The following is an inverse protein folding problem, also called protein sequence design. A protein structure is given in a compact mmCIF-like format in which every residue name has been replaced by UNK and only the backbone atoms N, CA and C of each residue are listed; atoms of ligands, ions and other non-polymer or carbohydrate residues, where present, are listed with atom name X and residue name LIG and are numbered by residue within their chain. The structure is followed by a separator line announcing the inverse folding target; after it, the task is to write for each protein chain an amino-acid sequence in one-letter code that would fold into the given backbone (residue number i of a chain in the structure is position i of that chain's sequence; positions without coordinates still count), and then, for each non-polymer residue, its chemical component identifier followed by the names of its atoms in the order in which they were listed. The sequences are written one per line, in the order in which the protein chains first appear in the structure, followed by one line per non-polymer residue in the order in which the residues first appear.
data_IF_293328596027
#
_entry.id   IF_293328596027
#
_cell.length_a   1.000
_cell.length_b   1.000
_cell.length_c   1.000
_cell.angle_alpha   90.00
_cell.angle_beta   90.00
_cell.angle_gamma   90.00
#
_symmetry.space_group_name_H-M   'P 1'
#
loop_
_entity.id
_entity.type
_entity.pdbx_description
1 polymer ?
#
# COMPACT_ATOMS: atom_id res chain seq x y z
N UNK A 1 -5.47 -5.92 9.77
CA UNK A 1 -4.00 -5.99 10.36
C UNK A 1 -3.20 -7.24 9.76
N UNK A 2 -2.63 -6.72 9.14
CA UNK A 2 -1.40 -7.78 8.59
C UNK A 2 -0.18 -7.96 9.52
N UNK A 3 0.64 -8.96 10.12
CA UNK A 3 1.82 -9.39 10.55
C UNK A 3 2.99 -10.10 9.81
N UNK A 4 4.26 -9.73 9.94
CA UNK A 4 5.27 -10.17 9.54
C UNK A 4 6.60 -10.37 10.36
N UNK A 5 6.41 -10.94 10.72
CA UNK A 5 8.00 -11.42 11.55
C UNK A 5 7.63 -10.95 12.68
N UNK A 6 6.27 -10.68 13.84
CA UNK A 6 5.91 -10.13 14.35
C UNK A 6 6.13 -8.47 14.71
N UNK A 7 6.49 -7.70 13.30
CA UNK A 7 6.08 -6.03 12.95
C UNK A 7 4.40 -6.44 12.89
N UNK A 8 3.61 -5.20 12.95
CA UNK A 8 2.42 -5.04 12.59
C UNK A 8 2.79 -3.76 12.04
N UNK A 9 1.77 -3.34 10.56
CA UNK A 9 1.10 -2.01 10.17
C UNK A 9 -0.05 -1.96 10.59
N UNK A 10 -0.13 -0.61 11.16
CA UNK A 10 -1.02 0.33 11.69
C UNK A 10 -1.34 1.93 10.73
N UNK A 11 -2.97 1.27 10.84
CA UNK A 11 -3.53 2.73 10.49
C UNK A 11 -4.03 3.46 11.36
N UNK A 12 -3.57 4.98 11.21
CA UNK A 12 -3.97 5.82 12.08
C UNK A 12 -5.32 6.94 12.08
N UNK A 13 -5.64 6.77 11.11
CA UNK A 13 -6.60 7.24 9.81
C UNK A 13 -7.68 6.38 9.07
N UNK A 14 -9.19 7.01 9.01
CA UNK A 14 -9.73 6.18 8.27
C UNK A 14 -9.80 5.85 6.77
N UNK A 15 -8.51 6.82 6.46
CA UNK A 15 -8.30 6.96 4.77
C UNK A 15 -7.13 6.61 4.82
N UNK A 16 -6.39 5.71 5.49
CA UNK A 16 -4.99 4.94 5.43
C UNK A 16 -3.72 6.26 5.10
N UNK A 17 -4.01 7.69 4.95
CA UNK A 17 -2.93 8.33 4.80
C UNK A 17 -1.48 8.36 5.58
N UNK A 18 -1.88 7.83 6.97
CA UNK A 18 -1.07 7.85 8.22
C UNK A 18 -0.86 6.36 8.56
N UNK A 19 0.41 5.95 8.29
CA UNK A 19 0.68 4.12 8.44
C UNK A 19 2.04 4.56 9.13
N UNK A 20 1.98 3.40 10.08
CA UNK A 20 3.17 3.04 10.89
C UNK A 20 3.31 1.43 10.96
N UNK A 21 4.92 1.12 10.85
CA UNK A 21 5.09 -0.61 11.04
C UNK A 21 5.67 -0.25 12.82
N UNK A 22 4.89 -0.75 13.83
CA UNK A 22 5.33 -1.26 14.93
C UNK A 22 5.85 -2.75 15.21
N UNK A 23 6.62 -2.77 16.29
CA UNK A 23 7.03 -4.45 16.94
C UNK A 23 6.35 -4.20 18.58
N UNK A 24 5.17 -4.84 18.88
CA UNK A 24 4.58 -5.02 19.87
C UNK A 24 5.73 -5.45 21.14
N UNK A 25 6.46 -6.26 20.90
CA UNK A 25 7.42 -6.65 21.53
C UNK A 25 8.42 -5.78 21.69
N UNK A 26 9.06 -5.13 21.51
CA UNK A 26 10.13 -4.13 21.75
C UNK A 26 9.47 -3.06 21.88
N UNK A 27 8.36 -2.45 21.32
CA UNK A 27 7.57 -1.03 21.56
C UNK A 27 8.12 -0.02 20.02
N UNK A 28 9.08 -0.76 19.70
CA UNK A 28 9.47 0.34 18.43
C UNK A 28 8.25 0.54 17.69
N UNK A 29 8.46 1.97 16.82
CA UNK A 29 7.20 2.40 16.07
C UNK A 29 8.15 3.25 14.86
N UNK A 30 8.05 3.23 13.89
CA UNK A 30 8.30 3.50 12.47
C UNK A 30 7.36 3.96 12.20
N UNK A 31 7.75 5.66 11.80
CA UNK A 31 6.56 6.01 10.92
C UNK A 31 6.88 6.29 9.77
N UNK A 32 6.09 5.49 8.96
CA UNK A 32 6.44 5.62 7.17
C UNK A 32 5.80 7.16 7.04
N UNK A 33 6.81 7.35 6.11
CA UNK A 33 6.85 8.72 5.21
C UNK A 33 5.50 8.85 4.25
N UNK A 34 4.93 9.98 4.68
CA UNK A 34 3.76 10.47 3.75
C UNK A 34 4.33 10.58 2.31
N UNK A 35 3.41 9.91 1.07
CA UNK A 35 3.66 10.23 -0.03
C UNK A 35 2.26 10.01 -0.89
N UNK A 36 2.40 11.44 -1.26
CA UNK A 36 1.07 11.65 -2.07
C UNK A 36 0.98 11.10 -3.18
N UNK A 37 -0.51 10.94 -3.59
CA UNK A 37 -0.81 10.26 -4.94
C UNK A 37 -0.72 11.32 -6.34
N UNK A 38 -0.64 10.54 -7.12
CA UNK A 38 -0.34 11.34 -8.97
C UNK A 38 -1.72 11.29 -9.12
N UNK A 39 -2.41 11.80 -9.87
CA UNK A 39 -3.86 11.68 -10.38
C UNK A 39 -3.74 11.01 -11.95
N UNK A 40 -4.42 10.23 -12.21
CA UNK A 40 -4.05 9.48 -13.38
C UNK A 40 -4.39 10.45 -14.76
N UNK A 41 -3.52 10.02 -15.87
CA UNK A 41 -3.82 10.64 -17.35
C UNK A 41 -5.04 10.58 -18.06
N UNK A 42 -5.27 10.48 -19.01
CA UNK A 42 -6.18 11.44 -19.05
C UNK A 42 -7.23 12.85 -18.05
N UNK A 43 -6.25 14.06 -17.90
CA UNK A 43 -7.44 14.60 -17.18
C UNK A 43 -8.53 15.19 -17.15
N UNK A 44 -8.94 14.25 -18.83
CA UNK A 44 -10.20 14.90 -19.70
C UNK A 44 -11.30 13.86 -19.19
N UNK A 45 -10.94 12.47 -18.40
CA UNK A 45 -11.55 11.51 -17.60
C UNK A 45 -11.89 12.17 -16.30
N UNK A 46 -12.89 12.54 -15.18
CA UNK A 46 -13.44 12.59 -14.18
C UNK A 46 -12.57 11.14 -13.74
N UNK A 47 -11.38 11.51 -12.77
CA UNK A 47 -11.53 10.50 -11.68
C UNK A 47 -11.75 11.13 -10.51
N UNK A 48 -12.44 9.72 -9.05
CA UNK A 48 -12.41 10.20 -8.27
C UNK A 48 -11.01 8.95 -7.35
N UNK A 49 -10.59 9.88 -6.24
CA UNK A 49 -9.85 8.81 -5.01
C UNK A 49 -10.85 7.66 -4.89
N UNK A 50 -10.89 6.47 -4.51
CA UNK A 50 -11.72 6.02 -4.43
C UNK A 50 -11.19 5.11 -2.59
N UNK A 51 -9.94 4.43 -3.12
CA UNK A 51 -9.39 3.79 -2.23
C UNK A 51 -7.67 3.80 -1.57
N UNK A 52 -7.22 3.74 -0.75
CA UNK A 52 -5.84 3.22 -0.57
C UNK A 52 -5.61 2.24 0.21
N UNK A 53 -4.97 1.49 -0.20
CA UNK A 53 -4.83 0.29 0.64
C UNK A 53 -3.42 -0.08 0.57
N UNK A 54 -3.10 -0.62 2.03
CA UNK A 54 -1.66 -1.24 2.56
C UNK A 54 -1.05 -2.76 2.43
N UNK A 55 -0.27 -3.50 2.62
CA UNK A 55 0.18 -4.38 2.55
C UNK A 55 1.95 -3.88 2.87
N UNK A 56 2.24 -4.91 4.16
CA UNK A 56 3.86 -5.26 3.99
C UNK A 56 4.28 -6.25 4.45
N UNK A 57 5.51 -6.14 4.04
CA UNK A 57 5.89 -7.68 4.37
C UNK A 57 7.93 -7.94 3.94
N UNK A 58 8.46 -9.03 4.86
CA UNK A 58 9.77 -9.36 4.31
C UNK A 58 10.57 -9.43 2.85
N UNK A 59 10.82 -8.87 2.09
CA UNK A 59 11.83 -9.41 1.24
C UNK A 59 13.36 -9.96 1.31
N UNK A 60 12.90 -10.96 1.82
CA UNK A 60 14.57 -12.05 1.93
C UNK A 60 15.39 -11.87 0.63
N UNK A 61 15.19 -11.31 -0.40
CA UNK A 61 16.25 -11.45 -1.48
C UNK A 61 16.79 -10.26 -1.41
N UNK A 62 15.98 -9.18 -0.98
CA UNK A 62 17.02 -7.80 -0.53
C UNK A 62 17.34 -7.24 0.50
N UNK A 63 16.89 -8.28 2.08
CA UNK A 63 17.37 -8.25 3.38
C UNK A 63 16.34 -6.95 3.56
N UNK A 64 15.08 -6.59 3.18
CA UNK A 64 14.61 -5.57 3.75
C UNK A 64 13.15 -5.54 3.92
N UNK A 65 12.47 -5.05 4.75
CA UNK A 65 11.49 -5.03 4.82
C UNK A 65 10.12 -3.81 4.25
N UNK A 66 9.38 -4.03 3.47
CA UNK A 66 8.62 -3.21 1.63
C UNK A 66 7.33 -3.03 2.23
N UNK A 67 7.22 -2.28 2.44
CA UNK A 67 5.48 -1.56 2.10
C UNK A 67 4.97 -1.00 0.75
N UNK A 68 4.31 -1.72 0.37
CA UNK A 68 3.39 -1.65 -0.57
C UNK A 68 1.71 -0.70 -0.53
N UNK A 69 1.86 0.73 -1.12
CA UNK A 69 0.91 1.14 -0.79
C UNK A 69 -0.03 1.06 -2.62
N UNK A 70 -1.18 0.75 -2.52
CA UNK A 70 -1.69 0.63 -3.92
C UNK A 70 -2.42 1.45 -3.96
N UNK A 71 -2.99 2.91 -4.70
CA UNK A 71 -3.80 3.71 -5.02
C UNK A 71 -4.85 3.61 -6.00
N UNK A 72 -6.01 3.29 -5.38
CA UNK A 72 -7.54 2.98 -6.73
C UNK A 72 -8.21 4.34 -7.01
N UNK A 73 -8.57 4.81 -7.99
CA UNK A 73 -9.37 5.65 -8.85
C UNK A 73 -10.19 4.80 -9.22
N UNK A 74 -12.06 5.48 -9.35
CA UNK A 74 -13.00 5.51 -9.70
C UNK A 74 -12.93 6.18 -10.98
N UNK A 75 -13.75 5.97 -12.65
CA UNK A 75 -13.82 6.75 -13.49
C UNK A 75 -14.97 6.79 -13.78
N UNK A 76 -15.93 7.86 -14.32
CA UNK A 76 -17.17 7.55 -15.03
C UNK A 76 -17.18 6.88 -16.23
N UNK A 77 -16.28 6.22 -17.22
CA UNK A 77 -16.46 4.79 -17.59
C UNK A 77 -16.98 3.50 -16.76
N UNK A 78 -17.91 3.11 -17.59
CA UNK A 78 -18.81 1.52 -16.96
C UNK A 78 -17.15 0.76 -16.95
N UNK A 79 -17.00 0.21 -15.30
CA UNK A 79 -15.91 -0.86 -14.96
C UNK A 79 -14.97 -0.44 -15.57
N UNK A 80 -14.20 0.63 -15.84
CA UNK A 80 -12.80 1.08 -15.70
C UNK A 80 -12.62 1.36 -14.15
N UNK A 81 -11.43 1.20 -14.10
CA UNK A 81 -10.45 1.76 -12.36
C UNK A 81 -9.28 2.15 -13.04
N UNK A 82 -8.36 3.11 -12.45
CA UNK A 82 -7.38 3.32 -12.44
C UNK A 82 -6.20 2.84 -11.32
N UNK A 83 -4.54 2.22 -11.61
CA UNK A 83 -4.34 2.16 -10.11
C UNK A 83 -3.04 2.35 -10.51
N UNK A 84 -2.41 3.34 -9.15
CA UNK A 84 -1.23 3.33 -8.96
C UNK A 84 -0.28 2.55 -7.67
N UNK A 85 0.77 1.78 -7.82
CA UNK A 85 1.47 1.44 -6.61
C UNK A 85 2.90 1.90 -6.56
N UNK A 86 3.03 1.91 -5.17
CA UNK A 86 3.87 2.51 -4.97
C UNK A 86 4.79 1.41 -3.41
N UNK A 87 5.90 1.53 -3.74
CA UNK A 87 7.02 0.58 -2.51
C UNK A 87 7.54 1.23 -1.86
N UNK A 88 7.74 1.11 -0.38
CA UNK A 88 8.62 1.97 0.23
C UNK A 88 9.16 1.06 0.59
N UNK A 89 10.80 1.25 0.96
CA UNK A 89 11.67 0.41 1.01
C UNK A 89 12.32 1.03 2.93
N UNK A 90 12.40 -0.08 3.86
CA UNK A 90 12.66 0.62 5.23
C UNK A 90 14.43 0.70 5.02
N UNK A 91 14.68 0.16 4.11
CA UNK A 91 16.37 0.18 4.43
C UNK A 91 17.45 0.89 3.43
N UNK A 92 16.04 1.46 2.31
CA UNK A 92 17.06 3.14 1.88
C UNK A 92 15.82 4.23 1.88
N UNK A 93 15.14 4.32 2.60
CA UNK A 93 14.64 5.11 3.28
C UNK A 93 13.41 6.01 1.84
N UNK A 94 12.64 4.97 1.14
CA UNK A 94 12.38 5.82 -0.18
C UNK A 94 11.23 5.20 -0.50
N UNK A 95 10.66 5.85 -1.33
CA UNK A 95 9.19 5.45 -2.05
C UNK A 95 10.05 4.92 -3.92
N UNK A 96 9.30 3.77 -4.32
CA UNK A 96 9.82 3.66 -5.99
C UNK A 96 8.20 3.44 -5.92
N UNK A 97 7.89 4.02 -7.10
CA UNK A 97 6.57 3.94 -8.11
C UNK A 97 7.00 2.32 -8.67
N UNK A 98 6.06 1.55 -9.19
CA UNK A 98 6.32 0.15 -9.49
C UNK A 98 5.16 0.16 -10.84
N UNK A 99 4.63 -1.33 -11.35
CA UNK A 99 4.00 -1.27 -12.89
C UNK A 99 2.81 -1.29 -11.64
N UNK A 100 1.83 -0.84 -12.85
CA UNK A 100 0.38 -0.53 -12.02
C UNK A 100 -0.36 -2.22 -11.70
N UNK A 101 -1.30 -2.42 -11.28
CA UNK A 101 -1.65 -3.38 -10.23
C UNK A 101 -3.04 -3.52 -11.41
N UNK A 102 -3.11 -4.79 -12.14
CA UNK A 102 -4.52 -4.62 -13.03
C UNK A 102 -5.53 -5.20 -12.70
N UNK A 103 -5.75 -5.79 -11.36
CA UNK A 103 -6.73 -6.20 -10.63
C UNK A 103 -7.15 -4.84 -9.30
N UNK A 104 -8.59 -4.91 -9.40
CA UNK A 104 -9.59 -3.65 -8.73
C UNK A 104 -9.34 -4.63 -7.29
N UNK A 105 -9.50 -3.72 -6.34
CA UNK A 105 -9.25 -4.61 -5.06
C UNK A 105 -10.68 -4.62 -4.04
N UNK A 106 -11.06 -5.56 -4.11
CA UNK A 106 -12.84 -5.70 -3.84
C UNK A 106 -12.99 -5.10 -2.55
N UNK A 107 -12.67 -5.17 -1.48
CA UNK A 107 -12.93 -5.32 0.20
C UNK A 107 -12.19 -3.93 0.24
N UNK A 108 -12.82 -2.53 0.67
CA UNK A 108 -12.04 -1.68 1.41
C UNK A 108 -10.95 -1.78 2.53
N UNK A 109 -11.33 -2.70 2.92
CA UNK A 109 -10.00 -3.16 4.22
C UNK A 109 -9.74 -4.15 4.27
N UNK A 110 -9.35 -5.04 2.16
CA UNK A 110 -8.37 -6.05 2.15
C UNK A 110 -6.92 -5.35 2.21
N UNK A 111 -6.47 -5.70 3.26
CA UNK A 111 -5.23 -5.14 3.55
C UNK A 111 -4.58 -6.08 3.03
N UNK A 112 -3.20 -6.51 2.52
CA UNK A 112 -2.42 -7.17 1.70
C UNK A 112 -1.60 -7.90 3.09
N UNK A 113 -2.00 -9.38 2.61
CA UNK A 113 -1.72 -10.63 3.55
C UNK A 113 -0.37 -10.80 3.13
N UNK A 114 0.64 -10.79 4.19
CA UNK A 114 1.88 -11.79 3.63
C UNK A 114 2.05 -12.94 4.00
N UNK A 115 2.52 -13.79 3.32
CA UNK A 115 2.00 -15.20 3.24
C UNK A 115 3.24 -15.87 2.44
N UNK A 116 4.26 -16.87 1.96
CA UNK A 116 4.60 -17.67 1.50
C UNK A 116 5.73 -16.79 0.80
N UNK A 117 6.27 -15.66 0.91
CA UNK A 117 7.20 -14.79 0.08
C UNK A 117 6.92 -13.63 -0.49
N UNK A 118 5.04 -13.58 -0.50
CA UNK A 118 4.07 -12.83 -1.25
C UNK A 118 3.13 -12.11 -0.68
N UNK A 119 3.08 -10.90 -0.89
CA UNK A 119 1.48 -10.05 -0.58
C UNK A 119 0.39 -10.60 -1.65
N UNK A 120 -0.79 -11.20 -0.90
CA UNK A 120 -1.86 -11.56 -1.25
C UNK A 120 -2.88 -10.32 -0.84
N UNK A 121 -3.70 -9.85 -1.75
CA UNK A 121 -4.93 -8.82 -1.52
C UNK A 121 -6.62 -9.74 -2.47
N UNK A 122 -7.67 -9.74 -1.74
CA UNK A 122 -8.46 -9.93 -1.88
C UNK A 122 -9.80 -8.60 -2.28
#
# INVERSE_FOLDING_TARGET
MGSCNGLVLLFHNLFAWDVSIQNPFTKSFYKIPYKDYEWPEPRSVNYLLEKIVYGFGYDSLSDDVKVVRNVQFLTDVEKAFYSSVDVYSLKMKSWKKVESFPYYVLYEMAEGVFIGGALHWL
#
